data_IF_938770976249
#
_entry.id   IF_938770976249
#
_cell.length_a   1.000
_cell.length_b   1.000
_cell.length_c   1.000
_cell.angle_alpha   90.00
_cell.angle_beta   90.00
_cell.angle_gamma   90.00
#
_symmetry.space_group_name_H-M   'P 1'
#
loop_
_entity.id
_entity.type
_entity.pdbx_description
1 polymer ?
#
# COMPACT_ATOMS: atom_id res chain seq x y z
N UNK A 1 -40.90 64.70 -56.14
CA UNK A 1 -39.97 64.66 -57.44
C UNK A 1 -38.37 64.89 -56.77
N UNK A 2 -38.04 63.88 -56.72
CA UNK A 2 -36.32 64.11 -56.43
C UNK A 2 -35.71 64.16 -55.27
N UNK A 3 -34.62 62.99 -55.08
CA UNK A 3 -33.65 62.32 -54.54
C UNK A 3 -33.17 62.76 -52.95
N UNK A 4 -32.55 61.18 -53.17
CA UNK A 4 -31.53 61.21 -51.83
C UNK A 4 -30.23 61.86 -51.51
N UNK A 5 -29.09 61.27 -50.80
CA UNK A 5 -29.04 60.30 -49.97
C UNK A 5 -28.06 60.44 -48.85
N UNK A 6 -27.77 58.77 -48.30
CA UNK A 6 -26.58 58.21 -47.23
C UNK A 6 -26.84 57.64 -45.91
N UNK A 7 -26.55 56.23 -45.88
CA UNK A 7 -25.44 55.50 -44.73
C UNK A 7 -25.99 55.49 -43.03
N UNK A 8 -25.66 54.20 -42.61
CA UNK A 8 -24.97 53.72 -42.66
C UNK A 8 -25.22 51.80 -42.33
N UNK A 9 -24.56 50.80 -42.84
CA UNK A 9 -24.02 49.45 -42.47
C UNK A 9 -23.88 49.21 -41.27
N UNK A 10 -24.22 48.33 -40.53
CA UNK A 10 -23.49 47.37 -39.17
C UNK A 10 -23.80 46.12 -40.05
N UNK A 11 -22.91 45.46 -40.21
CA UNK A 11 -22.45 44.08 -40.16
C UNK A 11 -22.06 43.23 -38.78
N UNK A 12 -22.55 42.26 -38.40
CA UNK A 12 -21.82 41.67 -37.33
C UNK A 12 -21.33 40.29 -37.73
N UNK A 13 -20.73 39.81 -38.51
CA UNK A 13 -20.24 39.02 -38.52
C UNK A 13 -19.60 38.65 -37.19
N UNK A 14 -19.69 36.82 -37.32
CA UNK A 14 -19.26 35.56 -36.43
C UNK A 14 -17.71 35.77 -35.47
N UNK A 15 -17.97 36.65 -34.52
CA UNK A 15 -16.88 35.46 -33.12
C UNK A 15 -17.63 35.28 -32.31
N UNK A 16 -18.61 34.94 -31.69
CA UNK A 16 -19.38 34.11 -30.88
C UNK A 16 -19.13 32.10 -30.86
N UNK A 17 -18.87 31.49 -32.44
CA UNK A 17 -19.07 30.16 -32.59
C UNK A 17 -17.56 30.21 -32.24
N UNK A 18 -16.41 30.60 -32.39
CA UNK A 18 -14.99 29.81 -32.18
C UNK A 18 -13.84 29.74 -30.71
N UNK A 19 -14.70 30.73 -29.67
CA UNK A 19 -14.77 30.26 -28.47
C UNK A 19 -15.60 29.37 -27.70
N UNK A 20 -16.20 28.15 -27.82
CA UNK A 20 -17.17 27.49 -27.24
C UNK A 20 -16.33 25.81 -27.87
N UNK A 21 -15.60 25.99 -29.03
CA UNK A 21 -15.18 24.75 -29.69
C UNK A 21 -13.75 24.71 -29.31
N UNK A 22 -12.84 25.42 -28.75
CA UNK A 22 -11.55 25.85 -27.90
C UNK A 22 -11.46 25.04 -26.63
N UNK A 23 -12.76 25.65 -26.09
CA UNK A 23 -12.51 24.75 -24.01
C UNK A 23 -12.81 23.71 -24.18
N UNK A 24 -13.69 22.82 -25.37
CA UNK A 24 -14.01 21.26 -25.35
C UNK A 24 -12.72 20.75 -25.63
N UNK A 25 -11.86 20.95 -26.18
CA UNK A 25 -10.89 20.16 -26.69
C UNK A 25 -9.27 20.60 -25.80
N UNK A 26 -9.73 21.19 -24.82
CA UNK A 26 -8.83 21.18 -23.31
C UNK A 26 -9.27 20.24 -22.75
N UNK A 27 -10.58 20.06 -22.54
CA UNK A 27 -10.74 19.22 -21.44
C UNK A 27 -11.33 17.83 -21.61
N UNK A 28 -11.08 17.77 -23.21
CA UNK A 28 -10.20 15.83 -23.43
C UNK A 28 -9.09 15.86 -23.72
N UNK A 29 -7.75 16.60 -23.55
CA UNK A 29 -6.15 16.51 -23.46
C UNK A 29 -6.19 16.34 -22.05
N UNK A 30 -6.72 17.11 -21.26
CA UNK A 30 -6.23 17.13 -19.91
C UNK A 30 -6.93 15.40 -19.50
N UNK A 31 -7.82 14.65 -20.04
CA UNK A 31 -8.46 13.09 -19.49
C UNK A 31 -7.19 12.83 -19.91
N UNK A 32 -6.29 13.03 -20.69
CA UNK A 32 -5.28 11.85 -21.45
C UNK A 32 -3.68 11.50 -20.13
N UNK A 33 -3.67 12.50 -19.09
CA UNK A 33 -2.68 12.58 -18.25
C UNK A 33 -3.49 11.02 -16.95
N UNK A 34 -3.36 9.94 -17.43
CA UNK A 34 -3.35 8.74 -17.22
C UNK A 34 -3.43 8.79 -15.80
N UNK A 35 -4.51 9.36 -14.83
CA UNK A 35 -4.31 8.95 -13.56
C UNK A 35 -4.15 7.37 -12.97
N UNK A 36 -2.65 7.68 -12.76
CA UNK A 36 -2.19 6.02 -12.58
C UNK A 36 -2.93 5.62 -11.57
N UNK A 37 -3.54 4.34 -12.00
CA UNK A 37 -5.39 4.23 -11.08
C UNK A 37 -4.15 3.05 -10.10
N UNK A 38 -4.01 3.75 -8.64
CA UNK A 38 -3.64 3.26 -7.60
C UNK A 38 -4.71 2.22 -6.83
N UNK A 39 -4.78 1.21 -6.14
CA UNK A 39 -5.38 0.73 -5.46
C UNK A 39 -4.37 0.34 -4.24
N UNK A 40 -5.68 0.08 -3.09
CA UNK A 40 -5.27 -0.30 -1.70
C UNK A 40 -5.40 -1.65 -2.10
N UNK A 41 -4.52 -2.88 -2.00
CA UNK A 41 -4.65 -4.48 -1.83
C UNK A 41 -4.45 -5.11 -0.33
N UNK A 42 -4.83 -6.34 0.45
CA UNK A 42 -4.64 -6.56 1.05
C UNK A 42 -5.84 -6.49 2.45
N UNK A 43 -5.66 -6.57 3.51
CA UNK A 43 -6.48 -6.31 4.36
C UNK A 43 -6.92 -4.93 5.22
N UNK A 44 -8.09 -4.07 5.57
CA UNK A 44 -8.42 -3.09 5.84
C UNK A 44 -7.94 -2.55 6.96
N UNK A 45 -6.69 -1.68 7.12
CA UNK A 45 -5.95 -0.64 8.53
C UNK A 45 -7.33 -1.09 9.53
N UNK A 46 -7.32 -1.72 10.46
CA UNK A 46 -8.31 -1.30 11.87
C UNK A 46 -7.24 -0.48 12.90
N UNK A 47 -7.63 0.80 13.86
CA UNK A 47 -7.44 0.95 14.91
C UNK A 47 -8.13 0.18 16.25
N UNK A 48 -6.85 -0.29 16.99
CA UNK A 48 -7.26 -0.96 18.26
C UNK A 48 -7.56 -2.55 18.33
N UNK A 49 -7.08 -2.79 19.11
CA UNK A 49 -6.75 -4.45 19.84
C UNK A 49 -5.92 -5.09 19.14
N UNK A 50 -4.47 -5.25 19.27
CA UNK A 50 -3.58 -6.23 19.18
C UNK A 50 -4.12 -7.68 19.69
N UNK A 51 -4.78 -8.71 18.71
CA UNK A 51 -4.82 -9.67 19.37
C UNK A 51 -3.91 -10.92 19.26
N UNK A 52 -2.90 -10.72 18.42
CA UNK A 52 -1.63 -11.42 18.33
C UNK A 52 -0.38 -10.79 18.49
N UNK A 53 0.34 -11.68 19.21
CA UNK A 53 1.44 -11.33 19.89
C UNK A 53 3.00 -11.94 18.99
N UNK A 54 3.95 -11.73 18.35
CA UNK A 54 5.24 -12.84 18.00
C UNK A 54 6.12 -12.01 18.54
N UNK A 55 7.41 -12.88 18.93
CA UNK A 55 8.17 -13.16 19.69
C UNK A 55 9.33 -12.16 18.80
N UNK A 56 10.52 -11.80 19.24
CA UNK A 56 11.42 -10.80 18.20
C UNK A 56 12.14 -11.59 18.55
N UNK A 57 12.80 -12.70 17.16
CA UNK A 57 13.71 -13.26 16.62
C UNK A 57 14.21 -13.29 15.71
N UNK A 58 15.46 -13.20 15.50
CA UNK A 58 16.14 -12.91 14.18
C UNK A 58 15.74 -13.80 12.69
N UNK A 59 14.78 -13.11 11.99
CA UNK A 59 14.32 -13.87 10.41
C UNK A 59 13.28 -14.37 11.30
N UNK A 60 12.71 -14.69 11.81
CA UNK A 60 10.85 -14.55 12.17
C UNK A 60 10.17 -13.83 11.05
N UNK A 61 9.34 -14.37 10.87
CA UNK A 61 8.74 -13.65 10.11
C UNK A 61 7.07 -13.61 10.30
N UNK A 62 6.35 -12.24 9.76
CA UNK A 62 4.71 -11.88 9.59
C UNK A 62 4.55 -11.35 8.62
N UNK A 63 3.36 -11.77 8.14
CA UNK A 63 2.65 -11.21 7.08
C UNK A 63 1.36 -12.21 6.02
N UNK A 64 0.76 -11.41 5.53
CA UNK A 64 -0.65 -11.58 5.25
C UNK A 64 -0.47 -12.30 3.26
N UNK A 65 -1.57 -12.92 2.92
CA UNK A 65 -1.25 -13.62 1.42
C UNK A 65 -2.47 -12.61 0.40
N UNK A 66 -1.84 -11.90 -0.41
CA UNK A 66 -2.63 -10.47 -1.15
C UNK A 66 -3.38 -11.10 -2.74
N UNK A 67 -4.16 -10.46 -3.29
CA UNK A 67 -4.49 -10.79 -4.93
C UNK A 67 -3.92 -9.46 -5.51
N UNK A 68 -2.81 -9.52 -6.06
CA UNK A 68 -2.84 -8.16 -7.09
C UNK A 68 -3.36 -7.88 -8.38
N UNK A 69 -4.07 -9.50 -8.75
CA UNK A 69 -4.90 -9.66 -9.77
C UNK A 69 -4.08 -9.50 -10.89
N UNK A 70 -5.00 -9.91 -12.35
CA UNK A 70 -4.35 -10.36 -13.47
C UNK A 70 -3.61 -9.43 -14.12
N UNK A 71 -3.22 -8.12 -13.72
CA UNK A 71 -2.11 -7.70 -14.84
C UNK A 71 -1.14 -7.18 -13.44
N UNK A 72 0.49 -7.37 -13.96
CA UNK A 72 1.53 -6.83 -13.02
C UNK A 72 1.19 -5.38 -12.57
N UNK A 73 1.02 -5.00 -11.39
CA UNK A 73 1.71 -3.63 -10.55
C UNK A 73 2.81 -3.51 -9.99
N UNK A 74 3.05 -2.25 -9.83
CA UNK A 74 4.09 -1.76 -9.10
C UNK A 74 3.95 -1.65 -7.79
N UNK A 75 4.66 -1.99 -6.22
CA UNK A 75 4.14 -1.89 -4.80
C UNK A 75 4.81 -0.88 -4.95
N UNK A 76 3.61 0.65 -3.71
CA UNK A 76 4.16 1.56 -3.28
C UNK A 76 4.66 1.87 -2.29
N UNK A 77 3.46 1.56 -1.28
CA UNK A 77 3.77 1.68 0.08
C UNK A 77 3.11 0.44 0.64
N UNK A 78 3.95 0.13 1.43
CA UNK A 78 3.44 -1.10 2.89
C UNK A 78 2.80 -0.32 3.89
N UNK A 79 1.39 -0.55 4.27
CA UNK A 79 1.11 -0.13 5.94
C UNK A 79 0.44 -1.17 6.56
N UNK A 80 1.01 -1.43 7.68
CA UNK A 80 0.29 -1.89 9.18
C UNK A 80 0.26 -1.73 9.94
N UNK A 81 -0.57 -2.00 11.08
CA UNK A 81 -0.64 -1.41 12.45
C UNK A 81 -0.18 -2.35 13.49
N UNK A 82 0.58 -1.83 14.35
CA UNK A 82 1.06 -2.53 15.12
C UNK A 82 1.59 -2.33 16.35
N UNK A 83 1.47 -2.75 17.93
CA UNK A 83 1.76 -2.42 19.04
C UNK A 83 2.97 -2.92 19.19
N UNK A 84 4.32 -1.83 19.72
CA UNK A 84 5.46 -2.44 19.88
C UNK A 84 5.58 -2.32 21.71
N UNK A 85 5.43 -3.71 21.97
CA UNK A 85 5.56 -4.07 23.25
C UNK A 85 7.31 -4.05 23.86
N UNK A 86 8.18 -4.15 23.31
CA UNK A 86 9.58 -4.26 23.85
C UNK A 86 9.83 -2.84 24.73
N UNK A 87 10.84 -2.80 24.73
CA UNK A 87 11.59 -1.34 25.78
C UNK A 87 12.29 -0.71 24.27
N UNK A 88 12.55 -1.37 23.70
CA UNK A 88 13.70 -0.74 22.52
C UNK A 88 12.31 -0.69 21.22
N UNK A 89 13.34 0.05 20.30
CA UNK A 89 12.73 0.27 18.46
C UNK A 89 13.13 -1.69 18.13
N UNK A 90 12.37 -1.50 17.22
CA UNK A 90 12.26 -3.20 16.52
C UNK A 90 12.84 -2.69 15.09
N UNK A 91 13.85 -3.00 14.59
CA UNK A 91 13.93 -3.10 13.43
C UNK A 91 13.82 -4.38 12.51
N UNK A 92 13.23 -3.99 11.01
CA UNK A 92 12.35 -5.03 10.17
C UNK A 92 13.22 -4.59 8.96
N UNK A 93 12.79 -6.03 7.82
CA UNK A 93 12.61 -6.15 6.63
C UNK A 93 11.37 -5.82 6.07
N UNK A 94 11.03 -5.95 4.60
CA UNK A 94 9.97 -6.17 3.52
C UNK A 94 10.65 -7.17 3.20
N UNK A 95 9.68 -8.09 2.94
CA UNK A 95 9.92 -9.47 1.71
C UNK A 95 8.98 -9.81 0.96
N UNK A 96 8.67 -9.64 -0.16
CA UNK A 96 7.19 -10.31 -1.01
C UNK A 96 7.62 -11.10 -1.83
N UNK A 97 6.79 -12.22 -1.44
CA UNK A 97 6.91 -13.69 -2.20
C UNK A 97 5.50 -14.03 -3.01
N UNK A 98 6.08 -14.32 -4.43
CA UNK A 98 5.07 -15.11 -5.20
C UNK A 98 4.48 -16.51 -4.49
N UNK A 99 3.26 -16.99 -4.40
CA UNK A 99 3.13 -18.05 -3.70
C UNK A 99 1.85 -19.02 -4.61
N UNK A 100 1.96 -19.84 -3.94
CA UNK A 100 1.44 -21.01 -4.34
C UNK A 100 0.70 -21.83 -3.60
N UNK A 101 0.09 -23.21 -3.77
CA UNK A 101 -1.10 -23.59 -2.78
C UNK A 101 0.19 -23.72 -1.95
N UNK A 102 1.32 -24.35 -1.63
CA UNK A 102 1.75 -25.19 -0.93
C UNK A 102 1.95 -24.32 0.43
N UNK A 103 2.43 -22.46 -0.26
CA UNK A 103 2.92 -21.68 0.48
C UNK A 103 3.56 -20.15 -0.51
N UNK A 104 4.71 -19.90 0.47
CA UNK A 104 5.23 -18.51 -0.04
C UNK A 104 6.21 -19.62 -1.41
N UNK A 105 6.91 -19.04 -2.22
CA UNK A 105 7.68 -19.48 -3.11
C UNK A 105 9.08 -18.57 -3.43
N UNK A 106 9.07 -17.67 -4.26
CA UNK A 106 10.22 -16.71 -4.58
C UNK A 106 10.21 -15.22 -4.09
N UNK A 107 11.20 -15.02 -3.23
CA UNK A 107 11.14 -13.70 -2.81
C UNK A 107 11.51 -12.92 -4.13
N UNK A 108 10.87 -11.92 -4.54
CA UNK A 108 10.66 -10.84 -5.40
C UNK A 108 11.66 -9.38 -4.89
N UNK A 109 11.73 -9.27 -3.85
CA UNK A 109 12.49 -8.21 -3.01
C UNK A 109 14.16 -8.26 -3.28
N UNK A 110 14.75 -7.46 -4.40
CA UNK A 110 16.02 -7.80 -4.71
C UNK A 110 16.90 -6.68 -3.86
N UNK A 111 16.31 -5.36 -3.83
CA UNK A 111 17.41 -4.98 -2.94
C UNK A 111 16.71 -4.52 -1.00
N UNK A 112 17.41 -4.81 -0.17
CA UNK A 112 17.06 -4.97 1.34
C UNK A 112 16.12 -3.60 1.55
N UNK A 113 14.91 -4.11 1.99
CA UNK A 113 13.84 -2.50 2.31
C UNK A 113 13.53 -2.49 3.86
N UNK A 114 14.23 -1.58 4.28
CA UNK A 114 14.18 -1.26 5.91
C UNK A 114 13.52 -0.55 6.78
N UNK A 115 12.94 -0.94 8.10
CA UNK A 115 12.06 -0.13 8.49
C UNK A 115 12.32 -0.43 9.98
N UNK A 116 11.67 0.67 10.73
CA UNK A 116 11.62 0.91 12.43
C UNK A 116 9.61 0.68 13.03
N UNK A 117 9.96 0.14 14.03
CA UNK A 117 8.89 0.21 14.58
C UNK A 117 9.62 0.79 16.24
N UNK A 118 9.11 1.75 16.43
CA UNK A 118 9.65 2.88 17.49
C UNK A 118 8.59 2.10 18.89
N UNK A 119 9.59 2.45 19.80
CA UNK A 119 8.83 2.17 21.54
C UNK A 119 7.59 3.47 21.43
N UNK A 120 6.55 2.71 22.31
CA UNK A 120 5.86 4.12 22.46
C UNK A 120 6.16 4.34 23.77
N UNK A 121 5.76 5.89 23.79
CA UNK A 121 5.96 6.56 25.29
C UNK A 121 5.65 6.23 26.18
N UNK A 122 5.70 5.00 27.02
CA UNK A 122 4.70 4.36 28.15
C UNK A 122 4.50 6.05 28.91
N UNK A 123 5.11 7.18 29.21
CA UNK A 123 4.90 8.03 29.85
C UNK A 123 3.12 8.47 30.07
N UNK A 124 2.15 7.64 29.25
CA UNK A 124 0.91 8.58 29.72
C UNK A 124 0.20 6.67 29.86
N UNK A 125 1.15 6.13 30.12
CA UNK A 125 0.40 4.53 30.23
C UNK A 125 -1.06 4.43 29.29
N UNK A 126 -0.87 4.33 27.79
CA UNK A 126 -1.74 4.49 26.72
C UNK A 126 -0.86 3.51 25.96
N UNK A 127 -1.98 2.06 25.21
CA UNK A 127 -1.24 1.34 24.12
C UNK A 127 -1.53 2.26 23.22
N UNK A 128 -0.60 3.26 22.38
CA UNK A 128 -0.96 3.35 20.67
C UNK A 128 -0.36 3.14 20.25
N UNK A 129 -1.66 2.00 19.22
CA UNK A 129 -0.90 1.44 18.17
C UNK A 129 -0.55 2.68 17.03
N UNK A 130 0.43 1.89 16.56
CA UNK A 130 1.48 2.56 15.44
C UNK A 130 1.16 2.35 14.30
N UNK A 131 0.44 3.13 13.32
CA UNK A 131 0.43 3.05 11.86
C UNK A 131 1.61 3.22 11.04
N UNK A 132 3.05 2.28 10.66
CA UNK A 132 4.07 2.16 10.13
C UNK A 132 3.39 2.12 8.97
N UNK A 133 4.38 2.69 8.00
CA UNK A 133 4.04 3.36 6.35
C UNK A 133 5.69 2.74 5.91
N UNK A 134 5.28 1.63 4.69
CA UNK A 134 7.24 1.77 3.97
C UNK A 134 7.14 2.18 2.96
N UNK A 135 7.93 3.33 2.05
CA UNK A 135 8.29 3.76 1.04
C UNK A 135 8.49 2.34 0.10
N UNK A 136 7.80 1.47 -0.94
CA UNK A 136 8.48 0.64 -1.49
C UNK A 136 8.15 1.34 -2.96
N UNK A 137 8.06 2.50 -3.38
CA UNK A 137 8.03 2.91 -4.69
C UNK A 137 9.36 3.08 -5.23
N UNK A 138 10.70 3.59 -4.22
CA UNK A 138 12.11 3.28 -5.10
C UNK A 138 12.68 1.97 -5.49
N UNK A 139 12.00 0.69 -4.97
CA UNK A 139 12.74 -0.49 -4.99
C UNK A 139 11.89 -1.41 -6.70
N UNK A 140 10.84 -0.76 -7.18
CA UNK A 140 10.43 -1.29 -8.40
C UNK A 140 9.96 -2.74 -7.81
N UNK A 141 9.36 -3.28 -6.82
CA UNK A 141 8.84 -4.11 -6.76
C UNK A 141 7.34 -4.38 -7.78
N UNK A 142 7.93 -5.12 -8.60
CA UNK A 142 6.52 -5.36 -9.82
C UNK A 142 5.94 -7.01 -9.13
N UNK A 143 4.77 -7.28 -9.30
CA UNK A 143 4.28 -8.36 -8.53
C UNK A 143 3.07 -8.34 -10.03
N UNK A 144 2.16 -9.91 -10.09
CA UNK A 144 1.00 -10.04 -10.45
C UNK A 144 0.29 -11.35 -9.65
N UNK A 145 -0.66 -11.60 -9.47
CA UNK A 145 -1.30 -12.91 -8.98
C UNK A 145 -1.71 -12.73 -7.24
N UNK A 146 -1.66 -13.84 -6.90
CA UNK A 146 -1.19 -14.07 -5.37
C UNK A 146 0.03 -13.71 -5.07
N UNK A 147 0.30 -12.86 -3.74
CA UNK A 147 1.55 -12.57 -3.35
C UNK A 147 1.72 -12.81 -1.64
N UNK A 148 2.74 -12.85 -1.05
CA UNK A 148 2.78 -12.88 0.64
C UNK A 148 3.54 -11.50 0.61
N UNK A 149 3.11 -10.56 1.21
CA UNK A 149 4.05 -9.89 1.72
C UNK A 149 4.39 -9.65 3.39
N UNK A 150 5.41 -10.06 3.54
CA UNK A 150 5.57 -9.71 4.97
C UNK A 150 6.54 -8.94 5.33
N UNK A 151 7.09 -8.73 7.27
CA UNK A 151 7.97 -8.41 7.87
C UNK A 151 8.59 -9.35 8.46
N UNK A 152 10.17 -9.53 8.37
CA UNK A 152 11.15 -9.98 8.69
C UNK A 152 11.76 -9.16 9.60
N UNK A 153 12.10 -10.36 11.15
CA UNK A 153 12.64 -9.39 12.05
C UNK A 153 14.32 -9.29 11.99
N UNK A 154 14.77 -8.21 11.87
CA UNK A 154 16.64 -8.05 12.16
C UNK A 154 17.66 -8.47 13.20
N UNK A 155 16.65 -8.67 13.93
CA UNK A 155 17.46 -8.84 14.99
C UNK A 155 16.59 -9.95 16.56
N UNK A 156 17.26 -10.90 17.34
CA UNK A 156 16.34 -11.07 18.20
C UNK A 156 16.40 -10.14 19.50
N UNK A 157 15.67 -10.31 20.39
CA UNK A 157 15.14 -10.01 21.56
C UNK A 157 14.23 -10.40 22.32
N UNK A 158 14.26 -11.42 22.82
CA UNK A 158 14.47 -12.42 24.21
C UNK A 158 12.79 -12.02 24.82
N UNK A 159 12.74 -10.67 25.25
CA UNK A 159 11.78 -10.22 26.65
C UNK A 159 10.91 -8.74 25.27
N UNK A 160 11.07 -9.37 24.35
CA UNK A 160 10.61 -8.36 23.13
C UNK A 160 9.00 -9.34 22.68
N UNK A 161 7.76 -8.38 22.27
CA UNK A 161 6.63 -8.87 21.37
C UNK A 161 6.51 -8.01 20.34
N UNK A 162 6.40 -8.15 19.29
CA UNK A 162 5.41 -7.43 18.08
C UNK A 162 4.19 -7.93 18.29
N UNK A 163 2.58 -6.59 18.79
CA UNK A 163 2.10 -6.75 18.60
C UNK A 163 1.04 -6.38 17.15
N UNK A 164 0.05 -7.15 16.06
CA UNK A 164 -0.47 -6.67 15.56
C UNK A 164 -1.44 -6.36 15.24
N UNK A 165 -2.23 -5.56 15.16
CA UNK A 165 -3.72 -5.54 14.60
C UNK A 165 -3.91 -6.55 13.83
N UNK A 166 -5.08 -6.78 14.46
CA UNK A 166 -5.82 -7.91 13.36
C UNK A 166 -7.36 -7.98 13.14
N UNK A 167 -7.88 -8.65 12.37
CA UNK A 167 -9.40 -8.94 11.88
C UNK A 167 -9.81 -9.95 11.88
N UNK A 168 -11.03 -10.66 12.62
CA UNK A 168 -11.52 -12.09 11.99
C UNK A 168 -11.88 -12.15 10.09
N UNK A 169 -11.23 -13.41 9.98
CA UNK A 169 -12.38 -13.16 8.71
C UNK A 169 -11.43 -12.61 7.40
N UNK A 170 -9.85 -11.92 7.76
CA UNK A 170 -9.10 -11.39 6.44
C UNK A 170 -8.16 -12.41 5.93
N UNK A 171 -8.56 -13.21 5.49
CA UNK A 171 -7.47 -14.03 4.72
C UNK A 171 -6.54 -14.36 5.42
N UNK A 172 -6.20 -14.60 6.90
CA UNK A 172 -5.33 -15.18 7.86
C UNK A 172 -4.32 -14.69 7.76
N UNK A 173 -3.15 -14.74 8.77
CA UNK A 173 -1.90 -14.07 9.12
C UNK A 173 -0.69 -15.48 8.50
N UNK A 174 0.41 -15.59 7.74
CA UNK A 174 1.37 -16.12 7.87
C UNK A 174 2.27 -16.08 8.85
N UNK A 175 3.13 -16.76 8.84
CA UNK A 175 4.55 -16.34 10.03
C UNK A 175 5.10 -17.78 9.64
N UNK A 176 6.76 -17.16 10.02
CA UNK A 176 7.72 -17.94 10.65
C UNK A 176 8.21 -17.74 11.86
N UNK A 177 8.30 -18.35 12.77
CA UNK A 177 9.13 -18.20 14.20
C UNK A 177 10.48 -18.44 13.96
N UNK A 178 11.28 -18.46 13.08
CA UNK A 178 12.55 -18.47 12.71
C UNK A 178 12.87 -19.23 11.35
N UNK A 179 14.03 -17.79 10.59
CA UNK A 179 14.91 -18.75 9.50
C UNK A 179 14.68 -20.25 8.81
N UNK A 180 14.52 -20.99 9.92
CA UNK A 180 14.54 -22.99 9.48
C UNK A 180 13.22 -23.47 9.55
N UNK A 181 12.51 -22.82 10.10
CA UNK A 181 11.13 -23.10 10.29
C UNK A 181 10.02 -23.13 8.88
N UNK A 182 9.14 -23.83 8.45
CA UNK A 182 8.32 -23.61 7.75
C UNK A 182 7.60 -22.80 8.30
N UNK A 183 6.24 -21.82 7.15
CA UNK A 183 5.41 -20.94 7.05
C UNK A 183 4.13 -21.78 7.73
N UNK A 184 3.73 -21.38 8.35
CA UNK A 184 2.33 -21.45 9.07
C UNK A 184 1.44 -20.68 9.06
N UNK A 185 0.37 -21.09 8.96
CA UNK A 185 -1.03 -20.09 9.14
C UNK A 185 -1.98 -19.89 9.84
N UNK A 186 -2.32 -18.77 9.99
CA UNK A 186 -3.40 -18.89 11.58
C UNK A 186 -4.66 -18.48 10.27
N UNK A 187 -5.97 -19.40 9.97
CA UNK A 187 -6.75 -19.24 9.06
C UNK A 187 -7.57 -17.72 9.46
N UNK A 188 -8.20 -17.78 10.93
CA UNK A 188 -9.12 -16.80 11.16
C UNK A 188 -8.65 -15.77 11.79
N UNK A 189 -7.47 -15.25 11.83
CA UNK A 189 -7.06 -14.11 12.53
C UNK A 189 -5.65 -13.60 11.37
N UNK A 190 -6.44 -12.16 10.52
CA UNK A 190 -5.69 -11.66 9.77
C UNK A 190 -5.14 -10.65 10.14
N UNK A 191 -3.65 -10.34 9.83
CA UNK A 191 -2.79 -9.10 10.43
C UNK A 191 -3.11 -7.73 9.50
N UNK A 192 -3.37 -6.53 9.84
CA UNK A 192 -3.81 -5.56 9.30
C UNK A 192 -2.43 -5.00 8.30
N UNK A 193 -2.25 -5.66 6.90
CA UNK A 193 -1.22 -5.00 6.15
C UNK A 193 -2.13 -4.79 4.91
N UNK A 194 -1.51 -3.39 4.59
CA UNK A 194 -2.18 -3.33 3.11
C UNK A 194 -1.23 -2.70 1.98
N UNK A 195 -1.34 -3.19 0.92
CA UNK A 195 -0.52 -2.31 -0.28
C UNK A 195 -1.20 -1.48 -1.27
N UNK A 196 -0.22 -0.05 -1.00
CA UNK A 196 -0.70 0.60 -1.92
C UNK A 196 0.04 -0.03 -3.36
N UNK A 197 -0.77 -0.19 -4.14
CA UNK A 197 -0.30 -0.60 -6.03
C UNK A 197 -0.54 0.29 -6.78
N UNK A 198 0.07 0.61 -7.85
CA UNK A 198 -0.24 1.25 -8.87
C UNK A 198 0.01 0.09 -10.40
N UNK A 199 -1.07 0.19 -11.59
CA UNK A 199 -1.15 -0.50 -12.42
C UNK A 199 -0.10 -0.39 -13.60
N UNK A 200 0.46 -1.06 -13.76
CA UNK A 200 1.77 -0.53 -14.74
C UNK A 200 0.47 -1.02 -16.57
N UNK A 201 1.00 0.03 -17.10
CA UNK A 201 -0.07 -0.02 -18.84
C UNK A 201 0.51 -1.19 -19.44
#
# INVERSE_FOLDING_TARGET
MINQPYTSLIKTTGKASRFIFTCILCIITLKGLAQDKTKNIGNKLRKGSTNNSFNIVKGAQVGIKMNAGGKTVQLLKLSFDVDNLAKDTIAFKVNVYTTGDKGPLDNLVKDEIKGTVIRNNQVTGEVINQLISVDLAPYDVRVKGKILVSVEFLNTNPNASLGFSCGLLNGGTWYKRSPEQEWKKMPVVGADFNVLVKKLK
#
